data_IF_378265267610
#
_entry.id   IF_378265267610
#
_cell.length_a   1.000
_cell.length_b   1.000
_cell.length_c   1.000
_cell.angle_alpha   90.00
_cell.angle_beta   90.00
_cell.angle_gamma   90.00
#
_symmetry.space_group_name_H-M   'P 1'
#
loop_
_entity.id
_entity.type
_entity.pdbx_description
1 polymer ?
#
# COMPACT_ATOMS: atom_id res chain seq x y z
N UNK A 1 -8.43 4.26 -2.98
CA UNK A 1 -7.45 4.47 -3.56
C UNK A 1 -6.37 3.81 -3.16
N UNK A 2 -5.59 4.00 -3.91
CA UNK A 2 -4.11 3.32 -4.11
C UNK A 2 -3.34 4.04 -3.19
N UNK A 3 -3.00 5.32 -2.61
CA UNK A 3 -2.39 6.55 -2.34
C UNK A 3 -2.54 5.75 -0.35
N UNK A 4 -3.27 6.07 -0.35
CA UNK A 4 -4.12 5.52 1.23
C UNK A 4 -3.90 4.67 1.54
N UNK A 5 -3.81 3.24 1.04
CA UNK A 5 -3.46 2.19 1.11
C UNK A 5 -2.39 1.89 1.42
N UNK A 6 -0.95 2.60 0.72
CA UNK A 6 0.26 2.36 0.79
C UNK A 6 0.81 3.28 2.00
N UNK A 7 0.12 4.46 2.20
CA UNK A 7 0.44 5.05 3.58
C UNK A 7 0.47 4.61 4.55
N UNK A 8 -0.86 3.81 4.56
CA UNK A 8 -1.63 3.08 5.86
C UNK A 8 -0.69 1.48 5.84
N UNK A 9 -0.34 1.09 5.06
CA UNK A 9 0.61 0.09 5.03
C UNK A 9 1.62 0.10 5.63
N UNK A 10 2.46 1.14 5.46
CA UNK A 10 3.49 1.85 6.04
C UNK A 10 3.81 2.08 7.71
N UNK A 11 2.75 2.73 7.97
CA UNK A 11 2.32 3.53 9.17
C UNK A 11 1.92 2.00 10.08
N UNK A 12 1.32 1.21 9.64
CA UNK A 12 0.67 0.00 10.38
C UNK A 12 1.77 -0.88 10.53
N UNK A 13 2.99 -0.78 9.98
CA UNK A 13 4.55 -1.28 10.78
C UNK A 13 4.72 -0.62 12.07
N UNK A 14 4.47 0.49 12.09
CA UNK A 14 4.80 1.40 13.17
C UNK A 14 3.65 1.11 14.77
N UNK A 15 3.02 1.61 13.89
CA UNK A 15 1.63 1.72 15.03
C UNK A 15 1.26 0.87 15.81
N UNK A 16 1.57 -0.12 15.48
CA UNK A 16 1.00 -1.68 16.41
C UNK A 16 2.04 -1.98 17.90
N UNK A 17 3.24 -0.79 17.44
CA UNK A 17 3.96 -0.91 18.92
C UNK A 17 3.95 -0.05 19.70
N UNK A 18 3.71 1.37 19.08
CA UNK A 18 3.93 2.82 19.74
C UNK A 18 3.02 3.39 18.82
N UNK A 19 1.71 2.94 19.37
CA UNK A 19 -0.10 3.85 18.75
C UNK A 19 0.12 5.18 18.98
N UNK A 20 0.77 5.52 20.40
CA UNK A 20 0.50 7.34 20.24
C UNK A 20 1.74 8.09 19.49
N UNK A 21 2.64 7.51 18.98
CA UNK A 21 4.29 8.34 18.18
C UNK A 21 3.43 8.44 16.72
N UNK A 22 2.17 7.68 16.73
CA UNK A 22 2.39 7.60 14.83
C UNK A 22 2.80 8.60 14.05
N UNK A 23 2.60 9.97 14.61
CA UNK A 23 2.63 11.29 13.84
C UNK A 23 4.31 11.26 13.85
N UNK A 24 5.37 10.95 14.20
CA UNK A 24 6.68 11.11 14.50
C UNK A 24 7.33 10.16 13.11
N UNK A 25 6.28 9.25 12.39
CA UNK A 25 6.68 8.58 11.49
C UNK A 25 5.91 8.71 9.98
N UNK A 26 5.45 9.99 10.16
CA UNK A 26 4.89 10.63 9.03
C UNK A 26 5.36 11.59 7.61
N UNK A 27 6.38 11.95 8.47
CA UNK A 27 7.66 12.69 7.64
C UNK A 27 7.81 11.50 6.63
N UNK A 28 8.36 10.74 7.50
CA UNK A 28 9.64 9.40 6.73
C UNK A 28 8.13 8.76 5.68
N UNK A 29 6.83 8.53 6.16
CA UNK A 29 5.95 8.26 5.56
C UNK A 29 5.30 8.33 3.88
N UNK A 30 5.64 9.86 3.78
CA UNK A 30 5.25 10.99 3.15
C UNK A 30 6.49 10.95 1.78
N UNK A 31 8.04 10.76 2.26
CA UNK A 31 8.97 10.60 1.88
C UNK A 31 9.00 9.18 0.86
N UNK A 32 8.58 8.19 1.53
CA UNK A 32 8.49 7.25 1.14
C UNK A 32 7.66 7.26 0.08
N UNK A 33 6.54 7.46 -0.05
CA UNK A 33 5.54 7.76 -1.20
C UNK A 33 6.20 8.54 -1.92
N UNK A 34 6.72 9.75 -2.02
CA UNK A 34 7.32 10.88 -2.65
C UNK A 34 8.41 10.29 -3.82
N UNK A 35 9.35 9.24 -3.02
CA UNK A 35 9.87 9.17 -3.85
C UNK A 35 9.93 7.61 -4.65
N UNK A 36 9.03 7.25 -4.06
CA UNK A 36 8.44 5.56 -5.01
C UNK A 36 7.71 5.62 -6.05
N UNK A 37 8.87 4.89 -7.20
CA UNK A 37 7.64 5.06 -8.93
C UNK A 37 6.22 4.60 -8.42
N UNK A 38 5.28 5.38 -9.00
CA UNK A 38 3.84 4.76 -9.57
C UNK A 38 4.08 3.78 -10.53
N UNK A 39 3.30 2.76 -10.26
CA UNK A 39 3.01 1.30 -10.99
C UNK A 39 2.34 2.36 -12.40
N UNK A 40 1.66 2.77 -12.48
CA UNK A 40 0.72 3.38 -14.16
C UNK A 40 1.92 4.74 -14.34
N UNK A 41 2.45 5.12 -13.84
CA UNK A 41 3.28 6.24 -14.69
C UNK A 41 4.60 5.81 -14.75
N UNK A 42 5.25 4.80 -14.16
CA UNK A 42 6.78 4.57 -13.87
C UNK A 42 7.30 5.57 -13.29
N UNK A 43 6.90 7.05 -13.15
CA UNK A 43 7.74 8.00 -12.27
C UNK A 43 7.26 8.42 -10.52
N UNK A 44 8.50 9.16 -9.87
CA UNK A 44 7.78 9.27 -8.68
C UNK A 44 7.01 10.13 -8.36
N UNK A 45 5.95 10.52 -7.08
CA UNK A 45 5.08 11.87 -7.29
C UNK A 45 6.15 13.31 -7.08
N UNK A 46 7.32 13.13 -6.80
CA UNK A 46 8.53 14.08 -6.51
C UNK A 46 9.07 14.59 -8.14
N UNK A 47 9.32 13.45 -8.83
CA UNK A 47 9.53 13.78 -10.53
C UNK A 47 8.29 14.49 -11.07
N UNK A 48 7.29 14.08 -10.65
CA UNK A 48 5.92 14.86 -11.60
C UNK A 48 5.79 15.55 -11.49
N UNK A 49 5.77 16.06 -9.89
CA UNK A 49 5.78 18.22 -9.58
C UNK A 49 7.35 18.57 -9.84
N UNK A 50 8.38 18.07 -9.89
CA UNK A 50 9.86 18.95 -9.82
C UNK A 50 10.56 18.70 -11.00
N UNK A 51 10.14 17.70 -12.29
CA UNK A 51 10.81 17.32 -13.03
C UNK A 51 12.50 16.68 -13.14
N UNK A 52 12.31 16.82 -11.91
CA UNK A 52 13.52 16.01 -11.54
C UNK A 52 13.95 15.10 -10.30
N UNK A 53 14.50 13.74 -10.30
CA UNK A 53 14.42 12.83 -9.29
C UNK A 53 14.77 13.70 -7.88
N UNK A 54 14.15 12.59 -7.13
CA UNK A 54 13.99 12.78 -5.66
C UNK A 54 15.72 13.15 -5.05
N UNK A 55 15.82 13.63 -4.17
CA UNK A 55 17.35 13.43 -3.64
C UNK A 55 17.65 12.19 -2.57
N UNK A 56 18.71 11.77 -3.08
CA UNK A 56 19.18 10.56 -2.69
C UNK A 56 19.25 10.80 -1.07
N UNK A 57 18.77 9.80 -0.01
CA UNK A 57 19.17 10.37 1.07
C UNK A 57 20.29 8.99 1.39
N UNK A 58 21.37 9.60 2.25
CA UNK A 58 22.56 9.21 2.33
C UNK A 58 22.32 7.96 3.52
N UNK A 59 22.75 6.37 3.39
CA UNK A 59 22.91 5.91 4.80
C UNK A 59 23.69 6.54 5.33
N UNK A 60 23.43 6.06 7.08
CA UNK A 60 24.22 6.57 7.69
C UNK A 60 25.64 6.41 7.87
N UNK A 61 26.44 6.69 8.40
CA UNK A 61 27.80 6.35 8.57
C UNK A 61 27.71 6.15 10.26
N UNK A 62 28.41 5.65 10.95
CA UNK A 62 29.07 5.56 12.38
C UNK A 62 30.47 7.08 12.07
N UNK A 63 30.00 7.77 12.98
CA UNK A 63 30.82 9.08 13.30
C UNK A 63 30.39 9.90 12.31
N UNK A 64 29.73 10.00 11.70
CA UNK A 64 29.60 10.71 10.33
C UNK A 64 29.37 12.17 11.06
N UNK A 65 28.52 12.31 12.12
CA UNK A 65 28.34 13.58 12.90
C UNK A 65 29.34 13.76 14.15
N UNK A 66 29.96 15.23 13.91
CA UNK A 66 30.29 15.30 15.44
C UNK A 66 29.70 15.92 16.48
N UNK A 67 28.35 16.08 15.83
CA UNK A 67 27.18 16.37 17.07
C UNK A 67 26.31 15.07 17.70
N UNK A 68 26.47 14.88 18.61
CA UNK A 68 25.72 13.65 19.47
C UNK A 68 24.55 13.31 19.48
N UNK A 69 23.98 14.48 19.53
CA UNK A 69 22.45 14.39 19.36
C UNK A 69 22.33 13.94 17.72
N UNK A 70 22.72 14.49 16.70
CA UNK A 70 22.15 14.13 15.73
C UNK A 70 22.71 12.62 15.34
N UNK A 71 24.00 12.31 15.93
CA UNK A 71 24.36 11.13 14.94
C UNK A 71 23.14 9.94 16.02
N UNK A 72 22.44 9.97 17.62
CA UNK A 72 21.65 9.28 18.03
C UNK A 72 20.40 9.20 17.27
N UNK A 73 20.35 10.82 16.59
CA UNK A 73 19.01 10.51 15.68
C UNK A 73 19.19 9.89 14.15
N UNK A 74 20.65 9.73 13.55
CA UNK A 74 20.45 8.83 12.62
C UNK A 74 20.95 7.47 12.76
N UNK A 75 21.06 7.12 14.04
CA UNK A 75 21.37 5.58 14.26
C UNK A 75 19.70 5.17 14.86
N UNK A 76 19.02 6.13 15.26
CA UNK A 76 17.64 6.06 15.66
C UNK A 76 16.99 5.03 14.37
N UNK A 77 17.15 6.09 13.19
CA UNK A 77 16.04 6.16 12.27
C UNK A 77 16.67 4.97 10.99
N UNK A 78 18.06 4.67 10.99
CA UNK A 78 18.39 3.40 10.55
C UNK A 78 18.10 2.14 10.98
N UNK A 79 17.75 2.19 12.23
CA UNK A 79 17.14 0.93 12.81
C UNK A 79 15.93 1.05 12.58
N UNK A 80 14.76 2.09 12.62
CA UNK A 80 13.60 2.42 12.03
C UNK A 80 13.43 1.89 11.12
N UNK A 81 14.27 2.40 10.04
CA UNK A 81 14.14 1.59 8.81
C UNK A 81 14.95 0.38 8.27
N UNK A 82 15.74 -0.25 9.07
CA UNK A 82 15.85 -1.60 8.72
C UNK A 82 14.46 -2.39 9.11
N UNK A 83 13.95 -1.87 10.10
CA UNK A 83 13.36 -3.18 11.01
C UNK A 83 11.77 -2.39 9.99
N UNK A 84 11.77 -1.63 9.57
CA UNK A 84 10.37 -0.89 8.42
C UNK A 84 10.47 -2.06 7.61
N UNK A 85 11.97 -2.41 6.67
CA UNK A 85 11.90 -2.90 5.66
C UNK A 85 11.47 -4.43 5.54
N UNK A 86 12.01 -5.65 6.87
CA UNK A 86 11.33 -6.19 7.56
C UNK A 86 10.26 -6.66 7.53
N UNK A 87 9.25 -5.62 8.15
CA UNK A 87 8.10 -6.16 8.53
C UNK A 87 7.00 -5.68 7.24
N UNK A 88 7.51 -4.73 6.04
CA UNK A 88 6.32 -4.59 4.93
C UNK A 88 6.84 -5.99 3.69
N UNK A 89 8.28 -6.28 4.36
CA UNK A 89 8.31 -7.98 3.22
C UNK A 89 7.76 -8.74 4.02
N UNK A 90 7.60 -9.12 4.94
CA UNK A 90 6.84 -10.16 5.74
C UNK A 90 5.51 -9.52 5.60
N UNK A 91 4.78 -8.35 5.89
CA UNK A 91 3.55 -8.04 5.18
C UNK A 91 3.32 -8.43 3.61
N UNK A 92 4.16 -8.07 3.12
CA UNK A 92 3.46 -8.36 1.37
C UNK A 92 3.23 -10.07 1.07
N UNK A 93 4.65 -10.85 1.52
CA UNK A 93 4.65 -12.06 1.71
C UNK A 93 3.09 -12.79 2.05
N UNK A 94 2.96 -12.30 3.41
CA UNK A 94 1.46 -12.94 4.09
C UNK A 94 0.26 -12.46 3.19
N UNK A 95 0.42 -11.01 2.75
CA UNK A 95 -0.58 -10.46 2.01
C UNK A 95 -1.07 -11.68 0.50
N UNK A 96 0.28 -12.06 -0.26
CA UNK A 96 0.41 -13.01 -1.45
C UNK A 96 -0.13 -14.21 -1.27
N UNK A 97 0.41 -14.90 -0.01
CA UNK A 97 -0.28 -16.22 0.33
C UNK A 97 -1.51 -16.42 0.50
N UNK A 98 -2.53 -15.30 1.22
CA UNK A 98 -3.65 -15.47 1.85
C UNK A 98 -4.58 -14.99 0.45
N UNK A 99 -3.77 -14.12 -0.60
CA UNK A 99 -4.51 -14.09 -1.97
C UNK A 99 -4.62 -15.15 -3.09
N UNK A 100 -3.37 -15.94 -2.73
CA UNK A 100 -2.63 -16.90 -3.98
C UNK A 100 -3.93 -17.75 -3.57
N UNK A 101 -3.81 -18.34 -1.98
CA UNK A 101 -5.14 -19.17 -1.62
C UNK A 101 -6.31 -19.55 -1.97
N UNK A 102 -7.02 -18.26 -2.56
CA UNK A 102 -8.34 -17.89 -2.76
C UNK A 102 -8.30 -17.93 -4.34
N UNK A 103 -7.05 -17.72 -5.06
CA UNK A 103 -7.06 -17.65 -6.65
C UNK A 103 -6.84 -18.66 -7.34
N UNK A 104 -8.38 -19.18 -8.03
CA UNK A 104 -8.20 -20.27 -9.11
C UNK A 104 -8.14 -19.86 -10.32
N UNK A 105 -6.94 -20.48 -10.96
CA UNK A 105 -6.94 -20.68 -12.39
C UNK A 105 -8.28 -20.59 -13.16
N UNK A 106 -8.92 -20.14 -13.66
CA UNK A 106 -10.34 -20.26 -14.64
C UNK A 106 -10.53 -19.44 -15.68
N UNK A 107 -9.85 -20.61 -16.93
CA UNK A 107 -10.57 -20.51 -18.12
C UNK A 107 -12.19 -20.62 -18.57
N UNK A 108 -12.21 -19.31 -19.40
CA UNK A 108 -13.53 -19.38 -19.82
C UNK A 108 -13.35 -19.61 -21.22
N UNK A 109 -14.75 -20.21 -21.99
CA UNK A 109 -15.08 -20.11 -23.54
C UNK A 109 -15.89 -19.42 -23.83
N UNK A 110 -15.98 -19.86 -25.01
CA UNK A 110 -16.96 -18.78 -25.69
C UNK A 110 -18.10 -19.58 -26.07
N UNK A 111 -19.07 -18.85 -25.20
CA UNK A 111 -20.41 -19.87 -25.30
C UNK A 111 -20.58 -20.79 -23.96
N UNK A 112 -19.64 -20.37 -22.90
CA UNK A 112 -19.79 -20.96 -21.36
C UNK A 112 -20.46 -19.70 -20.93
N UNK A 113 -21.82 -20.86 -19.60
CA UNK A 113 -22.58 -19.72 -19.28
C UNK A 113 -22.06 -19.61 -18.09
N UNK A 114 -21.88 -17.96 -17.65
CA UNK A 114 -21.18 -17.23 -16.41
C UNK A 114 -22.05 -16.27 -15.68
N UNK A 115 -22.16 -16.24 -14.14
CA UNK A 115 -22.64 -15.70 -13.67
C UNK A 115 -21.83 -14.35 -12.66
N UNK A 116 -22.08 -13.53 -13.11
CA UNK A 116 -21.74 -12.25 -12.71
C UNK A 116 -22.50 -11.60 -11.88
N UNK A 117 -21.32 -10.92 -10.87
CA UNK A 117 -21.33 -10.43 -9.69
C UNK A 117 -21.26 -9.11 -9.34
N UNK A 118 -22.31 -8.50 -9.61
CA UNK A 118 -22.74 -7.06 -9.38
C UNK A 118 -22.18 -6.71 -7.73
N UNK A 119 -21.67 -5.18 -8.27
CA UNK A 119 -21.68 -4.76 -7.11
C UNK A 119 -22.55 -3.27 -6.93
N UNK A 120 -23.94 -3.65 -5.66
CA UNK A 120 -25.00 -2.98 -5.14
C UNK A 120 -24.70 -1.47 -5.56
N UNK A 121 -24.14 -0.75 -5.05
CA UNK A 121 -23.96 0.73 -4.76
C UNK A 121 -22.58 1.31 -6.59
N UNK A 122 -22.15 0.80 -7.35
CA UNK A 122 -21.67 0.44 -8.23
C UNK A 122 -22.45 0.80 -9.66
N UNK A 123 -23.62 -0.30 -9.52
CA UNK A 123 -24.09 -1.30 -10.83
C UNK A 123 -25.76 -0.82 -10.44
N UNK A 124 -25.81 0.31 -10.65
CA UNK A 124 -27.55 0.67 -10.54
C UNK A 124 -28.22 0.14 -11.10
N UNK A 125 -27.88 0.38 -13.03
CA UNK A 125 -28.41 0.08 -14.18
C UNK A 125 -28.97 -1.48 -14.51
N UNK A 126 -28.39 -2.28 -13.67
CA UNK A 126 -29.25 -3.74 -13.86
C UNK A 126 -30.31 -4.22 -12.86
N UNK A 127 -30.77 -3.54 -11.75
CA UNK A 127 -31.89 -3.46 -11.21
C UNK A 127 -31.61 -2.75 -9.71
N UNK A 128 -32.67 -2.04 -9.97
CA UNK A 128 -33.37 -1.13 -8.77
C UNK A 128 -34.22 -1.73 -7.34
N UNK A 129 -33.20 -2.92 -6.61
CA UNK A 129 -34.29 -3.60 -5.65
C UNK A 129 -34.09 -2.79 -4.65
N UNK A 130 -35.44 -2.04 -3.98
CA UNK A 130 -36.00 -1.01 -2.80
C UNK A 130 -34.83 -1.23 -1.60
N UNK A 131 -33.87 -2.70 -1.58
CA UNK A 131 -33.45 -2.98 -0.39
C UNK A 131 -32.06 -3.78 -1.03
N UNK A 132 -31.33 -3.25 -1.14
CA UNK A 132 -29.76 -3.58 -1.50
C UNK A 132 -29.18 -5.38 -0.52
N UNK A 133 -29.37 -4.90 0.41
CA UNK A 133 -29.01 -6.38 1.55
C UNK A 133 -29.68 -7.52 1.18
N UNK A 134 -30.56 -7.60 0.51
CA UNK A 134 -31.81 -8.81 0.74
C UNK A 134 -31.45 -9.49 -0.84
N UNK A 135 -31.20 -8.37 -2.45
CA UNK A 135 -30.46 -8.95 -3.55
C UNK A 135 -29.91 -9.76 -3.66
N UNK A 136 -29.67 -10.80 -4.54
CA UNK A 136 -29.01 -11.68 -5.10
C UNK A 136 -27.83 -10.96 -5.84
N UNK A 137 -26.83 -11.89 -5.05
CA UNK A 137 -24.80 -10.76 -5.76
C UNK A 137 -24.34 -11.19 -6.63
N UNK A 138 -25.22 -12.41 -7.25
CA UNK A 138 -25.08 -13.22 -8.84
C UNK A 138 -26.37 -12.93 -9.39
N UNK A 139 -25.93 -12.67 -10.61
CA UNK A 139 -26.49 -12.53 -12.26
C UNK A 139 -26.43 -13.10 -13.26
N UNK A 140 -27.47 -13.78 -13.97
CA UNK A 140 -27.28 -14.32 -15.37
C UNK A 140 -28.21 -15.93 -15.22
N UNK A 141 -27.61 -16.56 -15.88
CA UNK A 141 -26.44 -17.35 -16.56
C UNK A 141 -26.21 -16.66 -17.93
N UNK A 142 -25.12 -15.46 -17.92
CA UNK A 142 -25.20 -15.13 -19.84
C UNK A 142 -24.04 -15.85 -20.24
#
# INVERSE_FOLDING_TARGET
>A
EAMNRTIEQYLRSFVHQQPSNWYKFLAMAEWSYNSSPHSGTGITPYEAVYGKPPPSIPRYLLGSSSNEAVEDVLRTREEIHTLLKHKLIKAQLAMKEFADRKRRDVQYHEGQLVYVKLRPYRQNSVRTNKHHKLSKRYFGPF
#
